data_IF_645946476214
#
_entry.id   IF_645946476214
#
_cell.length_a   1.000
_cell.length_b   1.000
_cell.length_c   1.000
_cell.angle_alpha   90.00
_cell.angle_beta   90.00
_cell.angle_gamma   90.00
#
_symmetry.space_group_name_H-M   'P 1'
#
loop_
_entity.id
_entity.type
_entity.pdbx_description
1 polymer ?
#
# COMPACT_ATOMS: atom_id res chain seq x y z
N UNK A 1 19.27 -27.00 -12.25
CA UNK A 1 18.48 -26.56 -12.66
C UNK A 1 18.93 -24.49 -11.96
N UNK A 2 18.92 -24.16 -13.34
CA UNK A 2 18.66 -22.71 -13.38
C UNK A 2 17.70 -21.98 -12.50
N UNK A 3 17.34 -21.85 -11.79
CA UNK A 3 16.19 -21.09 -10.87
C UNK A 3 15.43 -20.00 -11.41
N UNK A 4 16.43 -19.00 -11.79
CA UNK A 4 16.19 -17.86 -12.34
C UNK A 4 15.66 -18.06 -13.80
N UNK A 5 16.16 -18.44 -14.71
CA UNK A 5 15.43 -18.92 -15.91
C UNK A 5 13.90 -19.67 -15.78
N UNK A 6 14.03 -20.89 -14.79
CA UNK A 6 12.61 -21.12 -14.84
C UNK A 6 11.95 -20.31 -13.79
N UNK A 7 11.74 -19.42 -13.45
CA UNK A 7 11.20 -18.22 -12.88
C UNK A 7 11.04 -16.87 -14.18
N UNK A 8 12.11 -16.78 -15.22
CA UNK A 8 11.39 -16.07 -16.62
C UNK A 8 10.50 -16.43 -17.17
N UNK A 9 10.94 -17.78 -17.26
CA UNK A 9 9.52 -18.67 -18.32
C UNK A 9 8.32 -18.79 -17.79
N UNK A 10 8.28 -18.41 -16.06
CA UNK A 10 7.36 -18.59 -15.38
C UNK A 10 6.29 -16.83 -15.77
N UNK A 11 7.29 -15.65 -15.83
CA UNK A 11 6.75 -14.53 -16.16
C UNK A 11 6.07 -14.52 -17.64
N UNK A 12 7.13 -15.16 -18.39
CA UNK A 12 6.26 -14.53 -19.48
C UNK A 12 5.16 -15.92 -19.88
N UNK A 13 4.78 -16.97 -19.23
CA UNK A 13 3.30 -17.37 -19.70
C UNK A 13 2.06 -16.80 -18.42
N UNK A 14 2.69 -16.15 -17.26
CA UNK A 14 1.90 -15.12 -16.47
C UNK A 14 1.29 -13.65 -17.20
N UNK A 15 2.45 -13.49 -18.08
CA UNK A 15 2.10 -12.39 -19.04
C UNK A 15 1.51 -12.52 -19.74
N UNK A 16 1.59 -13.56 -20.73
CA UNK A 16 0.36 -14.26 -21.53
C UNK A 16 -0.58 -14.21 -21.43
N UNK A 17 -1.26 -14.26 -20.02
CA UNK A 17 -2.29 -14.56 -19.30
C UNK A 17 -3.07 -13.07 -18.43
N UNK A 18 -2.21 -11.79 -18.82
CA UNK A 18 -2.41 -10.85 -18.49
C UNK A 18 -1.79 -10.52 -16.97
N UNK A 19 -1.47 -11.59 -16.60
CA UNK A 19 -0.68 -11.43 -15.30
C UNK A 19 0.74 -10.82 -14.86
N UNK A 20 0.87 -10.01 -13.19
CA UNK A 20 2.26 -9.38 -12.69
C UNK A 20 3.08 -11.12 -12.92
N UNK A 21 4.28 -10.78 -12.89
CA UNK A 21 5.26 -11.58 -11.96
C UNK A 21 5.05 -12.25 -11.39
N UNK A 22 4.76 -13.72 -10.63
CA UNK A 22 4.62 -14.02 -9.18
C UNK A 22 5.64 -13.45 -8.60
N UNK A 23 5.28 -13.00 -7.15
CA UNK A 23 6.18 -13.15 -6.07
C UNK A 23 7.29 -14.09 -5.75
N UNK A 24 8.23 -13.72 -5.58
CA UNK A 24 9.39 -14.63 -5.32
C UNK A 24 9.55 -14.81 -3.31
N UNK A 25 8.72 -15.94 -3.42
CA UNK A 25 8.80 -16.52 -1.77
C UNK A 25 9.99 -17.65 -1.56
N UNK A 26 10.85 -18.15 -2.37
CA UNK A 26 11.87 -19.09 -2.36
C UNK A 26 13.45 -18.78 -2.02
N UNK A 27 13.93 -19.39 -0.89
CA UNK A 27 15.47 -18.62 -0.47
C UNK A 27 16.21 -19.26 -1.38
N UNK A 28 16.26 -20.06 -2.51
CA UNK A 28 17.21 -20.72 -3.24
C UNK A 28 17.11 -19.46 -4.09
N UNK A 29 16.29 -19.63 -4.76
CA UNK A 29 16.05 -18.34 -6.17
C UNK A 29 16.19 -16.82 -5.57
N UNK A 30 16.18 -16.55 -4.40
CA UNK A 30 16.40 -15.30 -4.18
C UNK A 30 18.14 -15.28 -3.62
N UNK A 31 18.68 -16.24 -3.38
CA UNK A 31 20.15 -16.15 -3.30
C UNK A 31 20.75 -16.05 -4.56
N UNK A 32 20.15 -16.93 -6.08
CA UNK A 32 20.76 -17.30 -6.94
C UNK A 32 20.60 -15.53 -7.70
N UNK A 33 19.32 -14.84 -7.50
CA UNK A 33 19.33 -13.10 -7.69
C UNK A 33 20.79 -12.56 -7.04
N UNK A 34 20.73 -12.22 -5.52
CA UNK A 34 21.84 -11.82 -4.95
C UNK A 34 23.03 -12.17 -5.28
N UNK A 35 23.14 -13.43 -5.74
CA UNK A 35 24.87 -13.57 -6.69
C UNK A 35 24.87 -12.81 -7.91
N UNK A 36 23.78 -12.77 -8.10
CA UNK A 36 23.46 -12.31 -10.06
C UNK A 36 23.64 -10.83 -9.37
N UNK A 37 23.66 -10.13 -8.45
CA UNK A 37 24.10 -9.04 -8.42
C UNK A 37 24.93 -8.44 -7.76
N UNK A 38 25.35 -9.22 -6.89
CA UNK A 38 27.01 -9.14 -6.92
C UNK A 38 28.07 -9.27 -7.92
N UNK A 39 27.37 -9.44 -9.16
CA UNK A 39 28.59 -9.73 -10.52
C UNK A 39 28.16 -9.04 -11.42
N UNK A 40 29.03 -8.20 -11.42
CA UNK A 40 28.71 -6.63 -11.84
C UNK A 40 28.79 -7.03 -13.83
N UNK A 41 29.52 -8.33 -14.22
CA UNK A 41 28.96 -8.05 -15.33
C UNK A 41 28.43 -9.17 -16.25
N UNK A 42 27.46 -9.81 -14.84
CA UNK A 42 26.04 -10.51 -14.87
C UNK A 42 25.15 -9.79 -16.32
N UNK A 43 24.88 -10.78 -17.31
CA UNK A 43 23.84 -10.48 -18.10
C UNK A 43 22.57 -9.74 -17.50
N UNK A 44 21.82 -10.83 -16.15
CA UNK A 44 20.21 -10.77 -15.56
C UNK A 44 20.61 -9.49 -14.25
N UNK A 45 21.92 -8.92 -14.30
CA UNK A 45 22.00 -7.83 -12.85
C UNK A 45 21.50 -7.11 -12.53
N UNK A 46 20.74 -6.13 -13.87
CA UNK A 46 19.43 -4.98 -13.70
C UNK A 46 18.33 -5.54 -13.53
N UNK A 47 17.99 -6.82 -14.15
CA UNK A 47 16.77 -7.17 -13.72
C UNK A 47 16.66 -8.28 -12.52
N UNK A 48 17.68 -8.52 -12.12
CA UNK A 48 17.73 -9.31 -10.43
C UNK A 48 17.68 -8.17 -9.54
N UNK A 49 18.45 -6.71 -10.24
CA UNK A 49 17.79 -5.35 -8.64
C UNK A 49 16.50 -5.14 -8.88
N UNK A 50 15.98 -5.36 -9.83
CA UNK A 50 14.47 -4.53 -9.68
C UNK A 50 13.72 -5.88 -8.92
N UNK A 51 13.40 -6.81 -9.46
CA UNK A 51 13.04 -8.32 -9.00
C UNK A 51 13.46 -8.48 -7.18
N UNK A 52 14.71 -8.21 -6.81
CA UNK A 52 15.33 -7.97 -5.77
C UNK A 52 14.44 -7.01 -4.60
N UNK A 53 14.22 -5.77 -5.29
CA UNK A 53 13.95 -4.58 -4.55
C UNK A 53 12.52 -5.08 -4.53
N UNK A 54 11.53 -5.43 -5.47
CA UNK A 54 10.14 -5.39 -5.83
C UNK A 54 9.56 -6.44 -5.92
N UNK A 55 10.02 -7.21 -5.79
CA UNK A 55 9.02 -8.77 -5.98
C UNK A 55 9.52 -9.81 -5.17
N UNK A 56 10.48 -9.43 -4.32
CA UNK A 56 10.70 -10.76 -3.26
C UNK A 56 10.04 -10.25 -1.88
N UNK A 57 9.29 -11.79 -1.84
CA UNK A 57 7.69 -11.28 -0.75
C UNK A 57 8.94 -10.70 0.35
N UNK A 58 8.27 -9.64 1.17
CA UNK A 58 8.11 -9.93 2.81
C UNK A 58 7.65 -10.73 3.96
N UNK A 59 7.61 -10.33 5.44
CA UNK A 59 7.51 -11.12 6.10
C UNK A 59 7.66 -12.33 6.52
N UNK A 60 7.26 -13.44 6.67
CA UNK A 60 7.88 -14.63 7.24
C UNK A 60 8.21 -15.51 6.10
N UNK A 61 8.54 -14.91 4.75
CA UNK A 61 9.04 -16.32 4.00
C UNK A 61 10.38 -16.64 3.88
N UNK A 62 10.79 -17.37 3.46
CA UNK A 62 11.95 -18.09 3.51
C UNK A 62 13.35 -16.88 2.69
N UNK A 63 12.57 -16.81 1.68
CA UNK A 63 12.75 -15.13 0.16
C UNK A 63 13.27 -14.04 1.55
N UNK A 64 12.08 -13.65 2.29
CA UNK A 64 12.42 -12.60 3.20
C UNK A 64 13.81 -13.12 4.39
N UNK A 65 14.26 -13.84 5.01
CA UNK A 65 15.21 -14.36 5.37
C UNK A 65 16.39 -13.54 4.69
N UNK A 66 16.16 -13.95 3.54
CA UNK A 66 17.78 -14.11 2.54
C UNK A 66 17.89 -12.41 2.49
N UNK A 67 16.31 -11.91 1.80
CA UNK A 67 16.51 -10.66 1.67
C UNK A 67 16.94 -9.95 2.77
N UNK A 68 16.88 -9.96 3.79
CA UNK A 68 16.54 -9.13 5.24
C UNK A 68 18.48 -9.18 5.75
N UNK A 69 18.85 -10.62 5.52
CA UNK A 69 20.65 -10.89 5.61
C UNK A 69 21.38 -9.82 5.04
N UNK A 70 21.06 -9.75 3.19
CA UNK A 70 21.46 -9.47 2.51
C UNK A 70 21.40 -7.56 2.52
N UNK A 71 19.89 -7.00 2.74
CA UNK A 71 20.00 -5.73 3.11
C UNK A 71 21.48 -5.24 4.52
N UNK A 72 21.15 -6.32 5.47
CA UNK A 72 21.71 -6.26 6.67
C UNK A 72 23.54 -5.89 6.65
N UNK A 73 23.92 -6.94 5.16
CA UNK A 73 25.34 -6.56 4.94
C UNK A 73 25.46 -5.19 3.82
N UNK A 74 24.73 -4.57 3.22
CA UNK A 74 25.05 -3.35 2.94
C UNK A 74 24.56 -2.05 3.65
N UNK A 75 23.54 -1.94 4.75
CA UNK A 75 23.97 -0.93 5.78
C UNK A 75 24.40 -1.16 6.71
N UNK A 76 25.58 -2.00 7.16
CA UNK A 76 26.37 -2.35 7.74
C UNK A 76 27.66 -2.12 6.38
N UNK A 77 27.61 -1.28 5.23
CA UNK A 77 28.89 -1.41 4.35
C UNK A 77 29.87 -2.37 4.31
N UNK A 78 29.37 -3.82 4.42
CA UNK A 78 30.05 -5.02 4.11
C UNK A 78 30.06 -5.53 2.42
N UNK A 79 28.65 -5.03 2.27
CA UNK A 79 28.82 -4.80 0.77
C UNK A 79 28.34 -3.46 0.16
N UNK A 80 29.37 -3.14 -1.20
CA UNK A 80 28.57 -1.54 -1.37
C UNK A 80 28.16 -2.19 -2.74
N UNK A 81 26.97 -1.15 -3.02
CA UNK A 81 26.46 -1.27 -4.40
C UNK A 81 25.85 -0.28 -4.64
N UNK A 82 26.13 0.77 -5.90
CA UNK A 82 25.61 1.75 -6.56
C UNK A 82 24.09 2.04 -6.61
N UNK A 83 23.52 1.08 -6.62
CA UNK A 83 21.91 1.24 -7.03
C UNK A 83 21.28 1.20 -5.42
N UNK A 84 21.85 0.27 -4.43
CA UNK A 84 21.36 0.22 -3.19
C UNK A 84 22.25 1.26 -2.04
N UNK A 85 22.06 2.24 -1.72
CA UNK A 85 22.67 2.87 -0.95
C UNK A 85 22.04 1.89 0.91
N UNK A 86 22.97 2.29 1.87
CA UNK A 86 22.78 2.12 3.02
C UNK A 86 21.49 2.35 3.88
N UNK A 87 21.48 3.53 3.53
CA UNK A 87 19.58 4.14 3.59
C UNK A 87 18.40 3.70 3.04
N UNK A 88 18.77 3.47 1.68
CA UNK A 88 17.73 2.82 0.98
C UNK A 88 17.40 1.56 1.91
N UNK A 89 18.48 0.35 1.53
CA UNK A 89 18.58 -0.44 2.28
C UNK A 89 18.05 -0.69 3.32
N UNK A 90 17.94 0.47 4.23
CA UNK A 90 16.71 0.02 6.06
C UNK A 90 15.79 1.06 5.38
N UNK A 91 15.82 1.73 4.45
CA UNK A 91 14.21 1.88 3.72
C UNK A 91 13.65 0.42 3.29
N UNK A 92 14.09 -0.67 2.49
CA UNK A 92 13.50 -1.51 2.05
C UNK A 92 13.70 -2.32 3.14
N UNK A 93 14.20 -2.66 3.96
CA UNK A 93 14.41 -3.43 5.54
C UNK A 93 12.84 -2.71 6.21
N UNK A 94 12.75 -1.56 6.23
CA UNK A 94 11.09 -1.14 7.29
C UNK A 94 10.09 -1.44 6.62
N UNK A 95 9.69 -1.94 5.41
CA UNK A 95 9.12 -1.95 4.99
C UNK A 95 8.52 -3.93 4.57
N UNK A 96 9.53 -4.33 4.91
CA UNK A 96 9.62 -5.84 5.31
C UNK A 96 8.14 -6.40 6.13
N UNK A 97 8.03 -5.50 7.43
CA UNK A 97 7.14 -5.93 8.28
C UNK A 97 7.06 -7.10 8.86
N UNK A 98 7.91 -7.78 9.82
CA UNK A 98 8.02 -9.28 9.77
C UNK A 98 9.16 -10.01 9.85
N UNK A 99 9.07 -10.87 11.18
CA UNK A 99 10.38 -11.91 11.40
C UNK A 99 11.52 -11.71 11.24
N UNK A 100 11.75 -12.39 10.08
CA UNK A 100 13.39 -11.83 9.59
C UNK A 100 13.68 -10.21 9.87
N UNK A 101 13.02 -9.35 9.17
CA UNK A 101 13.34 -8.17 9.13
C UNK A 101 13.48 -7.37 10.44
N UNK A 102 12.57 -8.21 11.34
CA UNK A 102 12.86 -7.39 13.34
C UNK A 102 13.72 -8.16 14.18
N UNK A 103 14.66 -9.55 13.63
CA UNK A 103 15.93 -10.31 13.49
C UNK A 103 16.60 -8.92 13.25
N UNK A 104 16.55 -8.64 12.24
CA UNK A 104 17.76 -7.55 11.55
C UNK A 104 17.55 -6.23 12.32
N UNK A 105 16.83 -5.75 12.34
CA UNK A 105 16.83 -4.46 13.19
C UNK A 105 16.93 -4.37 14.95
N UNK A 106 17.26 -5.60 15.20
CA UNK A 106 17.41 -6.13 17.04
C UNK A 106 19.22 -6.17 16.50
N UNK A 107 19.51 -6.75 15.07
CA UNK A 107 20.84 -7.24 15.68
C UNK A 107 21.25 -5.72 15.10
N UNK A 108 20.90 -4.61 14.26
CA UNK A 108 21.44 -3.02 13.93
C UNK A 108 21.49 -2.15 15.39
N UNK A 109 20.37 -2.44 16.01
CA UNK A 109 20.09 -1.87 17.32
C UNK A 109 21.24 -2.05 18.54
N UNK A 110 21.72 -3.22 18.59
CA UNK A 110 22.48 -3.87 19.75
C UNK A 110 24.24 -4.07 18.87
N UNK A 111 24.04 -3.81 17.58
CA UNK A 111 25.66 -3.98 17.33
C UNK A 111 26.27 -3.15 16.44
N UNK A 112 25.22 -2.04 16.00
CA UNK A 112 25.70 -1.08 15.09
C UNK A 112 25.77 0.44 15.58
N UNK A 113 26.51 1.06 14.74
CA UNK A 113 27.35 2.48 14.99
C UNK A 113 25.91 3.36 15.85
N UNK A 114 25.63 4.22 16.64
CA UNK A 114 24.75 4.68 17.33
C UNK A 114 23.65 5.57 16.10
N UNK A 115 24.05 5.96 15.01
CA UNK A 115 23.00 6.67 13.84
C UNK A 115 22.49 5.64 13.39
N UNK A 116 22.63 4.22 13.23
CA UNK A 116 22.04 3.41 12.35
C UNK A 116 21.58 3.13 13.20
N UNK A 117 21.73 2.53 14.81
CA UNK A 117 21.12 1.95 16.13
C UNK A 117 19.64 2.48 16.41
N UNK A 118 20.05 3.89 15.92
CA UNK A 118 19.05 4.95 16.30
C UNK A 118 17.93 4.65 15.53
N UNK A 119 18.05 4.56 14.25
CA UNK A 119 17.30 5.11 12.80
C UNK A 119 16.16 3.51 12.95
N UNK A 120 17.41 2.15 13.38
CA UNK A 120 16.32 0.79 13.28
C UNK A 120 15.43 0.78 14.45
N UNK A 121 15.59 1.56 15.46
CA UNK A 121 15.02 1.23 16.93
C UNK A 121 13.76 2.32 16.32
N UNK A 122 13.81 3.21 15.95
CA UNK A 122 12.60 4.08 15.05
C UNK A 122 11.57 3.38 14.18
N UNK A 123 12.27 2.42 13.36
CA UNK A 123 11.35 1.52 12.96
C UNK A 123 11.03 0.41 13.56
N UNK A 124 11.55 -0.39 14.43
CA UNK A 124 10.90 -0.89 15.34
C UNK A 124 10.09 -0.97 15.96
N UNK A 125 9.83 0.48 16.97
CA UNK A 125 8.76 0.97 17.30
C UNK A 125 7.21 0.76 16.23
N UNK A 126 7.32 0.73 14.98
CA UNK A 126 6.59 0.64 14.21
C UNK A 126 5.66 -0.69 13.85
N UNK A 127 6.60 -1.75 14.00
CA UNK A 127 6.43 -3.09 13.81
C UNK A 127 5.91 -3.41 15.25
N UNK A 128 4.69 -3.78 14.79
CA UNK A 128 3.76 -5.06 16.09
C UNK A 128 3.84 -6.03 16.17
N UNK A 129 4.47 -6.52 15.10
CA UNK A 129 4.79 -8.34 15.60
C UNK A 129 6.23 -9.03 15.64
N UNK A 130 5.86 -8.93 17.23
CA UNK A 130 7.05 -9.82 17.78
C UNK A 130 7.18 -11.07 18.50
N UNK A 131 7.94 -11.94 18.69
CA UNK A 131 7.76 -13.01 18.90
C UNK A 131 8.69 -12.75 20.29
N UNK A 132 8.18 -13.93 21.33
CA UNK A 132 8.93 -13.50 22.56
C UNK A 132 10.45 -13.40 22.54
N UNK A 133 10.86 -13.89 21.60
CA UNK A 133 12.27 -14.17 21.74
C UNK A 133 12.96 -12.43 21.48
N UNK A 134 12.51 -12.18 20.69
CA UNK A 134 12.77 -10.72 20.16
C UNK A 134 12.70 -9.79 21.53
N UNK A 135 11.35 -10.06 22.31
CA UNK A 135 11.37 -9.20 23.83
C UNK A 135 11.86 -9.54 24.24
N UNK A 136 12.35 -10.90 24.15
CA UNK A 136 13.52 -10.79 25.40
C UNK A 136 15.15 -10.55 25.14
N UNK A 137 15.40 -10.30 23.86
CA UNK A 137 16.28 -9.58 23.63
C UNK A 137 16.41 -7.74 24.21
N UNK A 138 15.09 -7.76 23.69
CA UNK A 138 14.69 -6.46 24.06
C UNK A 138 15.23 -6.28 25.56
N UNK A 139 14.57 -7.11 26.49
CA UNK A 139 14.61 -6.61 27.97
C UNK A 139 15.94 -7.00 28.39
N UNK A 140 16.94 -7.65 28.07
CA UNK A 140 18.39 -8.11 28.09
C UNK A 140 18.66 -7.04 27.91
N UNK A 141 18.92 -6.47 26.86
CA UNK A 141 19.67 -5.11 26.29
C UNK A 141 18.96 -4.19 26.70
N UNK A 142 18.49 -4.01 27.19
CA UNK A 142 17.78 -2.24 28.58
C UNK A 142 18.34 -2.92 29.67
N UNK A 143 18.29 -4.21 30.50
CA UNK A 143 18.86 -4.46 31.17
C UNK A 143 20.16 -4.15 31.90
N UNK A 144 21.11 -4.08 30.64
CA UNK A 144 22.01 -3.92 30.05
C UNK A 144 22.83 -2.42 29.92
N UNK A 145 21.63 -1.80 29.99
CA UNK A 145 21.95 0.49 29.44
C UNK A 145 21.26 0.69 28.37
N UNK A 146 21.27 -0.22 27.45
CA UNK A 146 20.84 0.30 25.76
C UNK A 146 19.76 0.98 25.62
N UNK A 147 19.64 2.36 25.79
CA UNK A 147 19.05 3.41 25.82
C UNK A 147 17.42 3.16 24.59
N UNK A 148 18.58 2.59 23.44
CA UNK A 148 17.15 2.80 22.51
C UNK A 148 16.37 1.49 22.58
N UNK A 149 16.90 0.21 23.13
CA UNK A 149 15.70 -0.95 23.67
C UNK A 149 14.73 -0.25 25.11
N UNK A 150 15.55 0.53 25.79
CA UNK A 150 14.68 1.27 26.63
C UNK A 150 13.54 2.20 25.95
N UNK A 151 14.00 2.66 25.20
CA UNK A 151 13.12 3.82 24.45
C UNK A 151 11.78 2.59 23.78
N UNK A 152 12.23 1.54 22.87
CA UNK A 152 11.31 1.28 22.20
C UNK A 152 10.11 0.33 23.15
N UNK A 153 10.79 -0.42 24.42
CA UNK A 153 10.28 -0.98 25.05
C UNK A 153 9.43 0.51 26.26
N UNK A 154 9.86 1.34 26.06
CA UNK A 154 8.73 2.51 26.54
C UNK A 154 7.40 2.26 25.57
N UNK A 155 7.76 2.87 24.46
CA UNK A 155 6.80 3.04 23.15
C UNK A 155 6.12 1.74 23.33
N UNK A 156 6.81 0.40 23.48
CA UNK A 156 5.46 -0.52 23.46
C UNK A 156 4.18 -0.83 24.65
N UNK A 157 5.32 -0.27 25.57
CA UNK A 157 4.45 -0.20 26.99
C UNK A 157 3.15 0.94 26.80
N UNK A 158 3.21 1.70 26.48
CA UNK A 158 2.89 3.02 26.00
C UNK A 158 1.33 2.41 24.70
N UNK A 159 1.57 1.68 23.60
CA UNK A 159 0.96 1.12 22.71
C UNK A 159 0.70 2.89 22.02
N UNK A 160 2.25 3.16 21.53
CA UNK A 160 2.20 4.30 20.99
C UNK A 160 1.61 3.96 19.55
N UNK A 161 2.14 3.16 18.99
CA UNK A 161 1.60 2.99 17.65
C UNK A 161 0.17 3.07 17.21
N UNK A 162 -0.29 2.76 17.80
CA UNK A 162 -1.62 2.68 18.22
C UNK A 162 -2.12 3.92 18.76
N UNK A 163 -1.69 5.12 19.71
CA UNK A 163 -2.32 5.99 20.60
C UNK A 163 -1.59 7.21 19.82
N UNK A 164 -0.50 7.68 19.44
CA UNK A 164 0.45 8.70 18.75
C UNK A 164 -0.47 8.83 17.46
N UNK A 165 -1.87 8.75 16.85
CA UNK A 165 -1.97 9.15 15.81
C UNK A 165 -2.04 10.59 15.59
N UNK A 166 -1.60 10.84 14.12
CA UNK A 166 -1.71 11.92 14.00
C UNK A 166 -3.69 12.28 14.18
N UNK A 167 -4.05 13.64 14.67
CA UNK A 167 -4.85 14.75 14.29
C UNK A 167 -5.62 14.66 13.26
N UNK A 168 -6.95 14.34 13.23
CA UNK A 168 -7.92 14.16 11.86
C UNK A 168 -7.92 15.37 11.82
N UNK A 169 -7.98 15.74 10.06
CA UNK A 169 -7.94 17.57 9.47
C UNK A 169 -9.32 17.08 9.88
N UNK A 170 -9.72 18.71 10.08
CA UNK A 170 -11.10 18.82 10.14
C UNK A 170 -11.71 19.18 8.60
N UNK A 171 -10.98 19.62 7.39
CA UNK A 171 -11.75 19.46 6.17
C UNK A 171 -10.16 19.07 5.45
N UNK A 172 -10.63 18.14 4.41
CA UNK A 172 -9.70 17.66 3.30
C UNK A 172 -10.02 18.06 2.09
N UNK A 173 -9.19 18.87 1.96
CA UNK A 173 -9.50 18.99 0.21
C UNK A 173 -8.93 17.97 -0.93
N UNK A 174 -9.94 17.89 -1.69
CA UNK A 174 -9.95 16.88 -2.77
C UNK A 174 -9.62 16.67 -4.14
N UNK A 175 -9.32 16.20 -4.90
CA UNK A 175 -9.73 16.30 -6.50
C UNK A 175 -10.21 14.99 -6.63
N UNK A 176 -11.24 14.75 -7.31
CA UNK A 176 -12.13 13.17 -7.87
C UNK A 176 -11.64 12.88 -8.81
N UNK A 177 -11.54 11.81 -9.05
CA UNK A 177 -11.41 10.86 -10.11
C UNK A 177 -12.11 9.40 -10.10
N UNK A 178 -13.26 9.80 -11.50
CA UNK A 178 -13.89 8.11 -12.39
C UNK A 178 -12.92 7.13 -12.49
N UNK A 179 -13.10 6.42 -11.69
CA UNK A 179 -12.25 5.11 -12.03
C UNK A 179 -13.25 4.16 -13.04
N UNK A 180 -14.06 4.25 -13.03
CA UNK A 180 -15.50 3.39 -13.85
C UNK A 180 -16.39 4.02 -13.81
N UNK A 181 -17.14 3.89 -15.06
CA UNK A 181 -18.40 3.78 -15.78
C UNK A 181 -19.09 2.58 -15.22
N UNK A 182 -19.78 2.94 -14.02
CA UNK A 182 -20.97 1.17 -14.13
C UNK A 182 -20.31 0.86 -12.14
N UNK A 183 -19.99 -0.37 -11.46
CA UNK A 183 -19.82 -1.02 -10.51
C UNK A 183 -18.47 -1.02 -10.45
N UNK A 184 -17.62 -0.72 -9.70
CA UNK A 184 -16.52 -0.61 -8.56
C UNK A 184 -16.17 -2.36 -8.25
N UNK A 185 -16.19 -3.22 -8.80
CA UNK A 185 -15.55 -4.43 -7.71
C UNK A 185 -14.47 -4.27 -7.10
N UNK A 186 -14.44 -5.39 -5.77
CA UNK A 186 -13.16 -5.89 -5.41
C UNK A 186 -12.57 -6.30 -5.94
N UNK A 187 -12.74 -7.27 -7.26
CA UNK A 187 -11.62 -7.68 -8.10
C UNK A 187 -11.34 -6.65 -8.87
N UNK A 188 -12.06 -5.82 -9.28
CA UNK A 188 -11.35 -4.34 -10.15
C UNK A 188 -10.21 -4.46 -9.46
N UNK A 189 -10.41 -3.69 -8.13
CA UNK A 189 -9.26 -3.14 -7.09
C UNK A 189 -8.46 -4.30 -6.66
N UNK A 190 -8.69 -5.47 -6.70
CA UNK A 190 -7.67 -6.51 -5.77
C UNK A 190 -7.86 -7.70 -6.47
N UNK A 191 -7.49 -7.96 -7.69
CA UNK A 191 -8.16 -9.26 -8.78
C UNK A 191 -7.19 -10.55 -7.92
N UNK A 192 -8.46 -11.53 -8.31
CA UNK A 192 -8.14 -13.15 -7.40
C UNK A 192 -6.76 -13.74 -8.03
N UNK A 193 -6.25 -13.80 -9.32
CA UNK A 193 -5.24 -13.89 -10.44
C UNK A 193 -3.77 -13.67 -9.63
N UNK A 194 -4.42 -12.47 -8.58
CA UNK A 194 -2.97 -11.93 -8.27
C UNK A 194 -2.81 -11.66 -6.88
N UNK A 195 -3.47 -12.77 -6.01
CA UNK A 195 -3.60 -13.06 -4.62
C UNK A 195 -2.23 -13.39 -4.35
N UNK A 196 -1.82 -13.87 -4.96
CA UNK A 196 0.16 -14.70 -4.08
C UNK A 196 0.85 -12.88 -3.88
N UNK A 197 0.50 -11.56 -4.53
CA UNK A 197 0.95 -10.81 -3.84
C UNK A 197 0.39 -9.95 -2.94
N UNK A 198 -0.75 -10.59 -1.92
CA UNK A 198 -1.33 -9.69 -1.38
C UNK A 198 -0.90 -9.35 0.55
N UNK A 199 0.61 -10.45 0.33
CA UNK A 199 1.25 -10.55 1.50
C UNK A 199 2.16 -8.82 1.33
N UNK A 200 2.22 -8.49 0.34
CA UNK A 200 3.12 -7.15 0.01
C UNK A 200 2.40 -6.30 -0.34
N UNK A 201 2.22 -5.32 0.04
CA UNK A 201 1.00 -4.11 -0.62
C UNK A 201 1.33 -3.63 -1.26
N UNK A 202 2.59 -3.09 -1.38
CA UNK A 202 3.25 -2.16 -2.79
C UNK A 202 2.85 -3.13 -4.22
N UNK A 203 3.22 -4.20 -4.05
CA UNK A 203 3.72 -5.01 -4.90
C UNK A 203 1.69 -5.16 -5.33
N UNK A 204 1.37 -5.76 -4.65
CA UNK A 204 -0.42 -5.91 -4.77
C UNK A 204 -1.20 -4.52 -5.20
N UNK A 205 -0.44 -3.84 -5.24
CA UNK A 205 -1.05 -1.94 -5.32
C UNK A 205 -0.69 -2.01 -6.96
N UNK A 206 0.10 -2.70 -7.83
CA UNK A 206 -0.09 -2.45 -9.02
C UNK A 206 -0.91 -3.16 -9.54
N UNK A 207 -1.77 -3.96 -9.28
CA UNK A 207 -2.76 -4.83 -9.63
C UNK A 207 -4.07 -3.75 -9.76
N UNK A 208 -3.85 -3.04 -8.83
CA UNK A 208 -5.15 -2.23 -9.29
C UNK A 208 -5.48 -1.24 -10.21
N UNK A 209 -6.84 -2.00 -10.78
CA UNK A 209 -7.45 -1.16 -12.39
C UNK A 209 -6.57 -1.56 -13.02
N UNK A 210 -6.57 -0.37 -13.79
CA UNK A 210 -5.61 -0.55 -14.97
C UNK A 210 -3.95 0.14 -14.84
N UNK A 211 -3.25 -0.08 -16.01
CA UNK A 211 -2.07 0.63 -15.84
C UNK A 211 -2.30 2.35 -16.34
N UNK A 212 -3.41 2.55 -17.31
CA UNK A 212 -3.85 3.59 -17.59
C UNK A 212 -4.20 4.34 -16.86
N UNK A 213 -5.25 3.49 -15.67
CA UNK A 213 -6.32 4.93 -14.32
C UNK A 213 -5.02 5.10 -13.31
N UNK A 214 -3.87 4.28 -13.66
CA UNK A 214 -2.91 4.34 -12.63
C UNK A 214 -1.97 5.38 -12.99
N UNK A 215 -1.68 5.51 -14.35
CA UNK A 215 -0.78 6.00 -14.61
C UNK A 215 -1.54 8.06 -14.55
N UNK A 216 -2.51 8.16 -15.19
CA UNK A 216 -3.80 9.25 -15.03
C UNK A 216 -3.96 10.17 -13.50
N UNK A 217 -4.19 8.72 -12.80
CA UNK A 217 -4.13 9.11 -10.69
C UNK A 217 -2.49 9.49 -10.64
N UNK A 218 -1.17 9.11 -10.90
CA UNK A 218 -0.51 9.75 -10.70
C UNK A 218 0.17 11.19 -11.17
N UNK A 219 -0.50 11.07 -12.72
CA UNK A 219 -0.89 12.95 -13.35
C UNK A 219 -1.85 13.86 -11.94
N UNK A 220 -2.46 13.48 -11.83
CA UNK A 220 -3.30 14.04 -11.47
C UNK A 220 -2.60 14.58 -9.33
N UNK A 221 -2.17 13.55 -9.00
CA UNK A 221 -1.36 13.91 -7.93
C UNK A 221 -0.29 14.69 -8.02
N UNK A 222 0.57 14.65 -8.92
CA UNK A 222 1.31 15.47 -9.48
C UNK A 222 1.32 16.95 -9.91
N UNK A 223 0.08 17.17 -10.23
CA UNK A 223 -1.26 18.74 -10.69
C UNK A 223 -1.35 19.40 -9.07
N UNK A 224 -1.79 18.07 -8.27
CA UNK A 224 -2.64 18.68 -6.96
C UNK A 224 -1.76 18.13 -6.08
N UNK A 225 -0.55 18.13 -5.52
CA UNK A 225 0.09 17.77 -4.62
C UNK A 225 -0.11 18.24 -3.42
N UNK A 226 -1.49 18.78 -2.87
CA UNK A 226 -1.75 19.26 -1.34
C UNK A 226 -2.89 19.02 -1.76
N UNK A 227 -3.71 17.77 -2.88
CA UNK A 227 -5.11 17.33 -2.19
C UNK A 227 -4.80 15.79 -2.19
N UNK A 228 -6.12 15.34 -1.89
CA UNK A 228 -6.04 14.19 -1.84
C UNK A 228 -6.85 13.47 -2.85
N UNK A 229 -6.96 12.41 -3.19
CA UNK A 229 -7.77 11.87 -4.87
C UNK A 229 -9.07 11.18 -3.72
N UNK A 230 -10.20 11.35 -4.27
CA UNK A 230 -11.56 10.29 -4.46
C UNK A 230 -11.83 9.98 -5.43
N UNK A 231 -12.04 7.99 -4.94
CA UNK A 231 -11.92 7.45 -5.96
C UNK A 231 -13.23 7.15 -6.62
N UNK A 232 -14.10 7.12 -7.33
CA UNK A 232 -15.34 7.27 -7.99
C UNK A 232 -15.59 6.57 -8.75
N UNK A 233 -17.10 5.67 -7.94
CA UNK A 233 -17.83 4.40 -9.10
C UNK A 233 -19.04 5.21 -9.74
N UNK A 234 -19.01 6.09 -10.97
CA UNK A 234 -20.07 6.87 -11.62
C UNK A 234 -20.76 5.53 -11.96
N UNK A 235 -22.47 6.08 -12.26
CA UNK A 235 -23.43 5.40 -12.85
C UNK A 235 -23.70 3.84 -11.74
N UNK A 236 -22.54 3.70 -10.47
CA UNK A 236 -22.18 2.61 -10.00
C UNK A 236 -22.47 2.46 -8.48
N UNK A 237 -21.99 0.97 -8.04
CA UNK A 237 -22.00 0.79 -6.10
C UNK A 237 -19.98 0.79 -6.10
N UNK A 238 -19.81 1.36 -5.81
CA UNK A 238 -18.24 1.21 -5.26
C UNK A 238 -18.17 0.01 -4.16
N UNK A 239 -16.82 -0.98 -4.36
CA UNK A 239 -16.60 -1.69 -3.74
C UNK A 239 -17.56 -2.94 -3.73
N UNK A 240 -18.50 -3.41 -4.71
CA UNK A 240 -18.89 -5.02 -4.78
C UNK A 240 -17.81 -6.29 -4.78
N UNK A 241 -17.94 -6.91 -3.92
CA UNK A 241 -17.39 -8.52 -4.06
C UNK A 241 -16.78 -8.61 -2.16
N UNK A 242 -15.97 -9.94 -2.57
CA UNK A 242 -15.22 -10.12 -1.24
C UNK A 242 -13.63 -9.82 -0.80
N UNK A 243 -13.19 -9.43 -2.08
CA UNK A 243 -11.59 -8.86 -1.82
C UNK A 243 -11.43 -7.82 -1.19
N UNK A 244 -12.25 -7.39 -0.07
CA UNK A 244 -12.49 -6.15 0.43
C UNK A 244 -11.18 -5.11 1.29
N UNK A 245 -10.42 -6.07 2.16
CA UNK A 245 -9.12 -5.14 2.76
C UNK A 245 -8.58 -4.93 1.71
N UNK A 246 -7.67 -6.08 1.09
CA UNK A 246 -6.99 -6.07 0.11
C UNK A 246 -7.10 -4.28 -0.44
N UNK A 247 -8.63 -4.71 -1.54
CA UNK A 247 -9.20 -3.83 -2.25
C UNK A 247 -8.92 -1.94 -1.58
N UNK A 248 -9.34 -2.20 -0.24
CA UNK A 248 -9.01 -0.89 0.18
C UNK A 248 -7.59 -0.45 0.32
N UNK A 249 -6.71 -1.48 0.92
CA UNK A 249 -5.51 -0.88 0.73
C UNK A 249 -4.68 -0.55 -0.23
N UNK A 250 -5.19 -0.71 -1.86
CA UNK A 250 -4.98 -0.92 -2.98
C UNK A 250 -5.33 0.60 -3.51
N UNK A 251 -6.80 0.77 -2.89
CA UNK A 251 -7.10 2.28 -3.15
C UNK A 251 -6.31 3.62 -2.51
N UNK A 252 -6.12 3.42 -1.17
CA UNK A 252 -5.48 3.81 0.05
C UNK A 252 -4.14 4.13 -0.34
N UNK A 253 -3.42 3.43 -1.13
CA UNK A 253 -2.08 3.14 -2.08
C UNK A 253 -1.91 4.52 -3.00
N UNK A 254 -2.87 4.46 -3.94
CA UNK A 254 -2.80 5.07 -5.10
C UNK A 254 -3.46 6.28 -4.99
N UNK A 255 -4.51 6.67 -4.06
CA UNK A 255 -5.16 7.85 -3.76
C UNK A 255 -4.19 8.65 -1.93
N UNK A 256 -3.15 8.11 -1.85
CA UNK A 256 -2.01 8.75 -1.01
C UNK A 256 -1.46 10.06 -1.31
N UNK A 257 -0.74 10.07 -1.04
CA UNK A 257 0.17 11.66 -1.09
C UNK A 257 1.58 10.68 -1.51
N UNK A 258 2.32 11.54 -2.20
CA UNK A 258 3.75 10.81 -3.09
C UNK A 258 4.79 10.51 -1.99
N UNK A 259 5.63 9.52 -2.39
CA UNK A 259 6.15 9.31 -0.76
C UNK A 259 7.60 9.09 -1.59
N UNK A 260 8.30 7.90 -1.38
CA UNK A 260 10.14 7.59 -1.59
C UNK A 260 9.56 7.16 -3.17
N UNK A 261 10.77 7.11 -3.79
CA UNK A 261 10.72 6.23 -5.06
C UNK A 261 10.09 4.58 -5.18
N UNK A 262 10.81 3.85 -3.71
CA UNK A 262 10.22 2.12 -3.50
C UNK A 262 8.89 2.51 -3.20
N UNK A 263 8.61 3.50 -2.46
CA UNK A 263 6.89 3.45 -2.10
C UNK A 263 6.59 5.07 -2.73
N UNK A 264 6.00 4.79 -3.65
CA UNK A 264 5.67 6.06 -4.58
C UNK A 264 4.26 6.49 -3.73
N UNK A 265 3.60 5.73 -2.69
CA UNK A 265 2.81 7.35 -1.89
C UNK A 265 2.79 6.12 -1.04
N UNK A 266 2.81 7.29 0.26
CA UNK A 266 2.40 7.18 1.70
C UNK A 266 0.77 7.10 1.44
N UNK A 267 0.96 5.91 2.76
CA UNK A 267 -0.64 5.48 2.81
C UNK A 267 -1.35 6.36 3.68
N UNK A 268 -1.93 6.32 3.13
CA UNK A 268 -3.49 7.42 3.88
C UNK A 268 -4.77 6.64 3.75
N UNK A 269 -5.25 7.13 5.08
CA UNK A 269 -6.71 6.69 5.08
C UNK A 269 -7.28 7.12 3.52
N UNK A 270 -8.59 5.71 3.07
CA UNK A 270 -8.61 5.74 1.20
C UNK A 270 -10.23 7.16 1.19
N UNK A 271 -10.01 7.91 0.42
CA UNK A 271 -11.59 8.31 -0.06
C UNK A 271 -11.89 7.69 -1.48
N UNK A 272 -13.21 6.89 -1.26
CA UNK A 272 -14.04 6.71 -1.79
C UNK A 272 -15.60 7.03 -1.97
N UNK A 273 -16.27 7.35 -2.84
CA UNK A 273 -17.40 7.37 -3.54
C UNK A 273 -18.42 6.74 -4.58
N UNK A 274 -19.00 6.26 -4.33
CA UNK A 274 -20.46 5.69 -5.46
C UNK A 274 -21.79 6.61 -5.48
N UNK A 275 -22.10 7.00 -6.91
CA UNK A 275 -22.82 7.41 -7.18
C UNK A 275 -24.41 6.79 -7.01
N UNK A 276 -24.17 5.20 -6.96
CA UNK A 276 -25.28 4.32 -6.50
C UNK A 276 -24.98 3.72 -5.51
N UNK A 277 -23.89 4.29 -4.72
CA UNK A 277 -24.14 4.40 -3.14
C UNK A 277 -22.70 3.17 -2.80
N UNK A 278 -21.86 2.76 -1.92
CA UNK A 278 -21.19 1.83 -1.24
C UNK A 278 -22.04 0.90 -0.90
N UNK A 279 -21.00 -0.41 -1.19
CA UNK A 279 -20.92 -2.04 -0.43
C UNK A 279 -20.78 -1.79 0.83
N UNK A 280 -22.31 -2.16 1.62
CA UNK A 280 -22.15 -2.06 3.20
C UNK A 280 -20.62 -2.35 3.79
N UNK A 281 -20.62 -3.45 3.13
CA UNK A 281 -19.19 -4.26 3.52
C UNK A 281 -17.79 -3.81 3.23
N UNK A 282 -18.04 -3.10 2.08
CA UNK A 282 -17.05 -2.36 1.60
C UNK A 282 -16.73 -1.33 2.64
N UNK A 283 -17.97 -0.31 2.67
CA UNK A 283 -18.08 0.92 3.39
C UNK A 283 -17.28 0.37 5.25
N UNK A 284 -18.10 -0.28 5.75
CA UNK A 284 -17.39 -0.89 7.20
C UNK A 284 -15.60 -0.87 6.69
N UNK A 285 -15.32 -1.85 5.66
CA UNK A 285 -13.76 -1.78 5.54
C UNK A 285 -13.11 -0.58 5.32
N UNK A 286 -13.70 0.02 4.65
CA UNK A 286 -13.23 2.08 4.35
C UNK A 286 -13.07 2.58 5.93
N UNK A 287 -14.07 2.50 6.67
CA UNK A 287 -14.08 2.94 7.96
C UNK A 287 -13.55 2.54 9.27
N UNK A 288 -13.10 1.34 9.30
CA UNK A 288 -12.02 0.40 10.14
C UNK A 288 -10.54 0.86 9.93
N UNK A 289 -9.96 1.19 8.31
CA UNK A 289 -9.12 1.68 8.06
C UNK A 289 -8.73 3.26 8.01
N UNK A 290 -10.18 3.86 9.03
CA UNK A 290 -10.10 5.56 8.91
C UNK A 290 -10.42 6.05 7.40
N UNK A 291 -10.64 5.36 6.42
CA UNK A 291 -11.04 6.10 5.41
C UNK A 291 -12.62 7.14 5.58
N UNK A 292 -12.52 7.54 4.28
CA UNK A 292 -13.61 8.39 3.93
C UNK A 292 -15.04 7.71 3.02
N UNK A 293 -15.83 7.25 3.42
CA UNK A 293 -16.81 6.53 2.21
C UNK A 293 -17.90 7.60 2.24
N UNK A 294 -18.15 8.24 0.39
CA UNK A 294 -19.49 8.96 0.63
C UNK A 294 -20.26 8.17 -0.25
N UNK A 295 -21.63 8.31 -0.16
CA UNK A 295 -22.91 8.08 -0.83
C UNK A 295 -23.44 9.28 -1.52
N UNK A 296 -22.91 8.95 -2.94
CA UNK A 296 -23.20 10.12 -3.59
C UNK A 296 -24.71 9.64 -4.34
N UNK A 297 -25.53 8.96 -3.90
CA UNK A 297 -27.15 8.98 -4.02
C UNK A 297 -27.85 9.48 -3.56
N UNK A 298 -27.95 10.67 -4.26
CA UNK A 298 -28.80 12.01 -4.14
C UNK A 298 -29.62 11.53 -5.98
N UNK A 299 -30.38 10.84 -5.96
CA UNK A 299 -31.76 10.70 -6.86
C UNK A 299 -32.94 11.85 -6.44
N UNK A 300 -32.89 12.63 -6.75
CA UNK A 300 -34.73 13.72 -7.19
C UNK A 300 -35.05 13.47 -8.15
N UNK A 301 -36.33 13.62 -7.58
CA UNK A 301 -37.63 13.50 -9.15
C UNK A 301 -37.45 14.57 -9.68
N UNK A 302 -37.35 15.10 -10.96
CA UNK A 302 -37.60 15.09 -12.12
C UNK A 302 -38.61 15.74 -12.04
N UNK A 303 -38.81 17.30 -12.72
CA UNK A 303 -39.61 18.30 -12.42
C UNK A 303 -39.28 19.00 -13.57
N UNK A 304 -40.89 19.27 -14.50
CA UNK A 304 -41.12 20.28 -15.52
C UNK A 304 -40.81 21.99 -15.27
N UNK A 305 -40.98 22.43 -16.30
CA UNK A 305 -40.89 24.09 -15.94
C UNK A 305 -42.41 24.66 -15.50
N UNK A 306 -43.15 24.12 -15.11
CA UNK A 306 -44.12 23.93 -14.23
C UNK A 306 -44.15 23.59 -12.41
N UNK A 307 -43.23 22.77 -12.43
CA UNK A 307 -43.01 22.22 -10.85
C UNK A 307 -43.68 21.03 -10.95
N UNK A 308 -44.21 20.10 -12.10
CA UNK A 308 -44.90 19.06 -12.02
C UNK A 308 -43.85 17.76 -11.87
N UNK A 309 -43.62 16.68 -10.95
CA UNK A 309 -43.07 15.47 -11.66
C UNK A 309 -43.09 15.08 -12.73
N UNK A 310 -41.95 14.72 -13.98
CA UNK A 310 -42.04 13.79 -15.43
C UNK A 310 -42.30 12.55 -14.73
N UNK A 311 -43.36 12.16 -15.45
CA UNK A 311 -43.57 10.89 -15.13
C UNK A 311 -42.91 9.74 -16.45
N UNK A 312 -42.17 8.78 -16.27
CA UNK A 312 -41.98 7.64 -17.11
C UNK A 312 -43.12 6.82 -17.97
N UNK A 313 -42.58 5.70 -18.56
CA UNK A 313 -43.69 5.55 -19.45
C UNK A 313 -44.76 4.26 -18.31
N UNK A 314 -44.12 4.16 -17.10
CA UNK A 314 -44.51 2.96 -16.14
C UNK A 314 -45.29 3.93 -15.67
N UNK A 315 -45.38 5.41 -15.46
CA UNK A 315 -46.49 5.80 -15.07
C UNK A 315 -45.61 6.24 -13.50
N UNK A 316 -44.69 6.07 -13.35
CA UNK A 316 -43.69 6.41 -11.73
C UNK A 316 -42.91 7.87 -12.00
N UNK A 317 -42.54 8.68 -11.23
CA UNK A 317 -42.14 9.81 -11.29
C UNK A 317 -40.53 9.37 -12.25
N UNK A 318 -39.95 10.11 -13.15
CA UNK A 318 -38.67 9.97 -13.53
C UNK A 318 -37.26 10.81 -12.69
N UNK A 319 -36.42 10.23 -11.99
CA UNK A 319 -35.50 10.47 -11.28
C UNK A 319 -34.25 11.14 -12.06
N UNK A 320 -33.99 11.95 -11.75
CA UNK A 320 -32.48 12.55 -12.26
C UNK A 320 -31.30 12.50 -10.98
N UNK A 321 -29.84 12.88 -11.00
CA UNK A 321 -29.17 12.53 -10.79
C UNK A 321 -28.88 14.53 -9.69
N UNK A 322 -28.98 14.75 -8.90
CA UNK A 322 -28.81 15.88 -8.25
C UNK A 322 -27.46 16.44 -8.32
N UNK A 323 -26.34 15.60 -8.53
CA UNK A 323 -24.98 16.16 -8.86
C UNK A 323 -24.28 15.35 -9.56
N UNK A 324 -23.41 16.20 -9.75
CA UNK A 324 -22.79 15.10 -11.08
C UNK A 324 -21.41 15.93 -10.59
N UNK A 325 -20.35 14.84 -10.95
CA UNK A 325 -19.16 14.90 -10.34
C UNK A 325 -17.93 14.27 -12.14
N UNK A 326 -17.22 15.58 -12.03
CA UNK A 326 -16.33 15.10 -13.27
C UNK A 326 -15.21 15.00 -13.04
N UNK A 327 -13.97 13.82 -13.14
CA UNK A 327 -12.86 13.78 -13.09
C UNK A 327 -12.27 15.37 -13.12
N UNK A 328 -11.44 15.46 -12.19
CA UNK A 328 -10.64 16.65 -11.75
C UNK A 328 -11.29 17.97 -11.30
N UNK A 329 -12.77 17.58 -10.68
CA UNK A 329 -13.26 18.24 -9.61
C UNK A 329 -12.64 18.72 -8.39
N UNK A 330 -12.54 19.66 -8.36
CA UNK A 330 -11.83 20.15 -6.58
C UNK A 330 -13.20 20.17 -5.54
N UNK A 331 -12.92 20.06 -4.61
CA UNK A 331 -14.04 19.52 -3.48
C UNK A 331 -13.32 19.81 -2.09
N UNK A 332 -13.84 20.04 -1.15
CA UNK A 332 -13.62 20.35 0.13
C UNK A 332 -14.65 19.03 1.26
N UNK A 333 -13.94 18.27 1.99
CA UNK A 333 -14.93 17.23 2.61
C UNK A 333 -14.68 17.93 4.13
N UNK A 334 -15.69 18.24 4.47
CA UNK A 334 -15.79 18.31 5.67
C UNK A 334 -16.11 17.47 7.21
N UNK A 335 -14.85 16.25 7.79
CA UNK A 335 -14.76 15.44 8.18
C UNK A 335 -15.68 15.20 9.49
N UNK A 336 -16.20 16.32 10.08
CA UNK A 336 -17.06 16.13 10.87
C UNK A 336 -18.51 15.60 10.99
N UNK A 337 -18.54 16.01 9.45
CA UNK A 337 -20.15 15.79 9.22
C UNK A 337 -19.84 14.57 8.22
N UNK A 338 -18.53 14.66 7.37
CA UNK A 338 -18.64 13.55 5.81
C UNK A 338 -19.38 14.40 4.88
N UNK A 339 -19.70 15.81 5.12
CA UNK A 339 -20.19 16.44 3.82
C UNK A 339 -18.90 16.95 2.71
N UNK A 340 -19.55 16.59 1.45
CA UNK A 340 -18.76 17.59 0.67
C UNK A 340 -18.90 19.11 0.58
#
# INVERSE_FOLDING_TARGET
MNLYKSYLEEIEERKAMGLHPKPIDDKALTAEIISQIKDTENEYRQDSLNYFIYNVLPGTTSAAVVKAQFLKEIILEKITLEEISSAFALELLSHMKGGPSVEVLLDLILDAEDSIAQKAGEILKTQVLLYEADTERLKKAFTSGNKIAKSILESYSKAEFFTKLPDVEKEIKIVTYIAAEGDISTDLLSPGGEAHSRADRELHGKCMISAEAQYEIQKMQKLHPDKRIMLIAEKGTMGVGSSRMSGVNNVALWTGKPGSPYVPFVNVAPIVAGTNGISPIFLTTVDVTGGIGIDLKNWVKKFDSDGNPILGKDGNPLLEQAYSVDTGTVLTINTEHKKL
#
